data_IF_045408045518
#
_entry.id   IF_045408045518
#
_cell.length_a   1.000
_cell.length_b   1.000
_cell.length_c   1.000
_cell.angle_alpha   90.00
_cell.angle_beta   90.00
_cell.angle_gamma   90.00
#
_symmetry.space_group_name_H-M   'P 1'
#
loop_
_entity.id
_entity.type
_entity.pdbx_description
1 polymer ?
#
# COMPACT_ATOMS: atom_id res chain seq x y z
N UNK A 1 0.28 14.11 22.93
CA UNK A 1 0.84 12.39 22.95
C UNK A 1 1.77 12.03 22.24
N UNK A 2 3.28 11.62 22.42
CA UNK A 2 4.08 10.92 21.15
C UNK A 2 3.51 10.10 20.35
N UNK A 3 3.78 9.76 19.09
CA UNK A 3 3.22 8.72 18.22
C UNK A 3 4.64 7.61 17.91
N UNK A 4 4.26 6.97 18.32
CA UNK A 4 5.27 5.62 18.34
C UNK A 4 6.61 5.82 16.92
N UNK A 5 6.03 5.86 15.82
CA UNK A 5 6.64 5.82 14.89
C UNK A 5 6.64 7.36 14.00
N UNK A 6 6.35 8.07 14.67
CA UNK A 6 6.38 9.53 14.33
C UNK A 6 7.90 9.69 13.99
N UNK A 7 8.22 10.25 12.29
CA UNK A 7 9.58 10.27 11.70
C UNK A 7 10.12 9.39 11.40
N UNK A 8 9.50 8.49 11.44
CA UNK A 8 10.18 6.87 10.79
C UNK A 8 9.58 6.99 9.01
N UNK A 9 10.39 7.03 8.43
CA UNK A 9 10.18 7.01 6.77
C UNK A 9 10.08 5.08 6.32
N UNK A 10 9.44 4.50 5.97
CA UNK A 10 8.98 3.25 5.18
C UNK A 10 9.38 3.19 3.70
N UNK A 11 10.00 2.91 3.19
CA UNK A 11 9.79 2.40 1.58
C UNK A 11 8.98 1.08 1.24
N UNK A 12 8.06 1.27 0.64
CA UNK A 12 7.68 -0.52 0.88
C UNK A 12 7.20 -0.78 -0.42
N UNK A 13 8.05 -2.19 -1.19
CA UNK A 13 7.78 -2.74 -2.31
C UNK A 13 7.33 -4.02 -2.25
N UNK A 14 6.65 -4.10 -1.15
CA UNK A 14 5.26 -5.25 -0.54
C UNK A 14 4.27 -5.42 -1.98
N UNK A 15 4.27 -6.88 -1.99
CA UNK A 15 3.17 -7.38 -2.70
C UNK A 15 2.17 -8.03 -2.41
N UNK A 16 0.78 -8.35 -2.36
CA UNK A 16 0.03 -9.31 -1.99
C UNK A 16 -0.53 -8.85 -0.61
N UNK A 17 -0.39 -9.96 0.29
CA UNK A 17 -1.12 -9.90 1.70
C UNK A 17 -0.04 -9.33 2.80
N UNK A 18 0.74 -10.26 3.61
CA UNK A 18 1.48 -10.20 4.56
C UNK A 18 1.99 -8.92 5.39
N UNK A 19 3.09 -8.99 3.88
CA UNK A 19 4.02 -7.80 3.88
C UNK A 19 3.47 -6.08 3.79
N UNK A 20 1.97 -6.36 2.76
CA UNK A 20 1.71 -4.84 2.82
C UNK A 20 0.87 -5.00 4.23
N UNK A 21 0.16 -5.98 4.73
CA UNK A 21 -0.53 -5.65 6.55
C UNK A 21 0.78 -5.15 7.39
N UNK A 22 1.91 -5.42 7.21
CA UNK A 22 2.81 -5.42 8.07
C UNK A 22 3.23 -3.91 8.03
N UNK A 23 3.24 -3.36 6.75
CA UNK A 23 3.96 -1.92 6.26
C UNK A 23 2.77 -1.15 7.03
N UNK A 24 1.70 -1.48 6.32
CA UNK A 24 0.38 -1.02 7.20
C UNK A 24 -0.16 -0.67 8.41
N UNK A 25 0.40 -1.76 9.43
CA UNK A 25 0.75 -1.48 10.60
C UNK A 25 1.48 -0.42 10.90
N UNK A 26 3.12 -0.53 10.47
CA UNK A 26 3.85 1.11 10.93
C UNK A 26 3.01 2.04 10.71
N UNK A 27 2.38 2.39 9.16
CA UNK A 27 1.95 3.30 8.96
C UNK A 27 0.63 4.18 10.08
N UNK A 28 -0.53 2.82 10.76
CA UNK A 28 -1.16 2.86 12.04
C UNK A 28 -0.44 3.42 12.72
N UNK A 29 1.06 3.37 13.53
CA UNK A 29 1.99 4.02 13.89
C UNK A 29 2.40 4.91 13.99
N UNK A 30 1.73 5.94 12.72
CA UNK A 30 2.50 6.73 12.48
C UNK A 30 3.48 7.00 11.55
N UNK A 31 4.21 6.07 11.29
CA UNK A 31 5.08 6.09 9.99
C UNK A 31 4.74 6.74 8.90
N UNK A 32 5.83 7.08 8.04
CA UNK A 32 5.65 7.31 6.78
C UNK A 32 5.61 6.59 5.63
N UNK A 33 5.01 6.13 5.49
CA UNK A 33 4.60 4.88 4.47
C UNK A 33 4.33 4.97 2.74
N UNK A 34 5.75 4.72 2.28
CA UNK A 34 5.78 5.27 1.00
C UNK A 34 5.84 3.80 0.02
N UNK A 35 4.66 3.34 -0.43
CA UNK A 35 4.22 2.15 -1.48
C UNK A 35 4.37 2.44 -2.64
N UNK A 36 5.58 1.62 -3.60
CA UNK A 36 6.41 1.50 -4.37
C UNK A 36 5.26 0.93 -5.40
N UNK A 37 4.54 0.73 -6.29
CA UNK A 37 4.14 -0.09 -7.61
C UNK A 37 4.34 0.21 -8.44
N UNK A 38 4.34 -1.15 -9.33
CA UNK A 38 4.74 -1.23 -10.46
C UNK A 38 3.63 -0.56 -11.62
N UNK A 39 4.77 -0.02 -12.35
CA UNK A 39 4.05 0.70 -13.60
C UNK A 39 2.64 0.57 -14.42
N UNK A 40 1.92 0.79 -14.41
CA UNK A 40 0.87 0.63 -15.52
C UNK A 40 -0.12 -0.30 -14.42
N UNK A 41 0.37 -1.19 -13.80
CA UNK A 41 -0.29 -2.52 -13.25
C UNK A 41 -1.10 -1.68 -11.24
N UNK A 42 -0.30 -1.10 -10.97
CA UNK A 42 -0.04 -1.14 -9.41
C UNK A 42 0.40 -2.20 -8.63
N UNK A 43 -0.13 -2.46 -7.65
CA UNK A 43 -0.29 -3.81 -6.82
C UNK A 43 -1.67 -4.66 -7.65
N UNK A 44 -1.44 -6.13 -7.14
CA UNK A 44 -2.00 -7.17 -8.24
C UNK A 44 -3.23 -6.59 -7.47
N UNK A 45 -3.69 -6.27 -5.90
CA UNK A 45 -5.15 -6.22 -5.71
C UNK A 45 -5.56 -5.22 -5.91
N UNK A 46 -4.95 -4.64 -6.67
CA UNK A 46 -5.84 -3.31 -7.30
C UNK A 46 -6.79 -4.04 -8.53
N UNK A 47 -6.27 -4.88 -9.67
CA UNK A 47 -7.30 -5.91 -10.45
C UNK A 47 -7.71 -6.93 -9.97
N UNK A 48 -7.13 -7.93 -9.03
CA UNK A 48 -8.16 -8.37 -8.42
C UNK A 48 -9.20 -8.80 -7.49
N UNK A 49 -9.81 -9.05 -8.10
CA UNK A 49 -11.47 -8.88 -7.21
C UNK A 49 -11.90 -10.32 -6.57
N UNK A 50 -12.36 -10.38 -5.72
CA UNK A 50 -12.84 -11.48 -5.10
C UNK A 50 -14.67 -10.88 -5.22
N UNK A 51 -15.24 -11.73 -5.63
CA UNK A 51 -16.93 -12.06 -5.88
C UNK A 51 -17.05 -10.49 -6.43
N UNK A 52 -16.48 -10.52 -7.43
CA UNK A 52 -16.44 -8.95 -8.35
C UNK A 52 -17.12 -7.63 -7.90
N UNK A 53 -16.63 -7.45 -6.73
CA UNK A 53 -17.05 -6.27 -5.65
C UNK A 53 -16.39 -5.28 -5.71
N UNK A 54 -16.80 -4.13 -5.96
CA UNK A 54 -16.08 -2.95 -5.76
C UNK A 54 -16.16 -1.77 -4.74
N UNK A 55 -15.24 -1.44 -4.11
CA UNK A 55 -15.49 -0.46 -3.08
C UNK A 55 -15.76 1.04 -4.10
N UNK A 56 -16.27 1.70 -3.87
CA UNK A 56 -16.85 3.26 -4.41
C UNK A 56 -17.03 3.26 -6.12
N UNK A 57 -16.98 2.20 -6.55
CA UNK A 57 -17.27 2.06 -8.27
C UNK A 57 -15.73 1.91 -8.69
N UNK A 58 -14.29 2.23 -7.85
CA UNK A 58 -13.42 1.97 -8.84
C UNK A 58 -12.10 1.25 -7.89
N UNK A 59 -12.66 1.13 -6.43
CA UNK A 59 -11.02 0.30 -5.69
C UNK A 59 -11.68 -0.88 -5.27
N UNK A 60 -10.43 -1.72 -5.12
CA UNK A 60 -11.16 -3.38 -4.81
C UNK A 60 -11.01 -3.31 -3.78
N UNK A 61 -11.81 -3.99 -2.58
CA UNK A 61 -11.55 -4.14 -1.06
C UNK A 61 -10.79 -4.58 -0.40
N UNK A 62 -10.07 -5.60 -0.85
CA UNK A 62 -8.11 -6.25 -0.69
C UNK A 62 -7.20 -5.11 -0.45
N UNK A 63 -7.29 -4.26 -1.64
CA UNK A 63 -5.98 -3.63 -2.10
C UNK A 63 -6.68 -2.23 -0.47
N UNK A 64 -7.64 -1.76 -0.41
CA UNK A 64 -7.92 -1.08 1.06
C UNK A 64 -8.04 -1.60 2.11
N UNK A 65 -8.28 -2.85 2.47
CA UNK A 65 -7.88 -2.95 3.64
C UNK A 65 -6.38 -3.25 4.36
N UNK A 66 -5.26 -3.47 3.27
CA UNK A 66 -3.86 -3.67 3.50
C UNK A 66 -3.24 -2.55 3.30
N UNK A 67 -3.65 -1.53 2.69
CA UNK A 67 -2.69 -0.49 2.23
C UNK A 67 -3.70 0.53 2.65
N UNK A 68 -3.98 0.94 3.80
CA UNK A 68 -4.75 2.36 4.64
C UNK A 68 -3.39 2.88 4.95
N UNK A 69 -3.59 4.13 5.25
CA UNK A 69 -2.30 5.11 5.62
C UNK A 69 -0.78 4.66 5.39
N UNK A 70 -0.97 4.54 3.87
CA UNK A 70 0.20 4.53 2.86
C UNK A 70 -0.27 5.60 1.74
N UNK A 71 0.73 6.30 1.25
CA UNK A 71 0.65 6.84 -0.22
C UNK A 71 1.48 6.19 -1.16
N UNK A 72 1.25 6.13 -2.20
CA UNK A 72 1.11 5.57 -3.33
C UNK A 72 1.98 6.12 -3.89
N UNK A 73 3.71 5.61 -5.00
CA UNK A 73 4.15 6.02 -6.26
C UNK A 73 4.02 4.98 -7.17
N UNK A 74 4.32 5.48 -8.17
CA UNK A 74 5.18 4.62 -9.34
C UNK A 74 6.22 4.85 -9.89
N UNK A 75 7.39 4.16 -9.74
CA UNK A 75 8.75 4.61 -10.63
C UNK A 75 9.07 3.10 -11.21
N UNK A 76 10.25 3.81 -12.32
CA UNK A 76 10.87 2.46 -12.87
C UNK A 76 12.20 2.43 -12.22
N UNK A 77 12.19 1.32 -11.67
CA UNK A 77 12.97 1.03 -10.85
C UNK A 77 14.56 0.49 -11.63
N UNK A 78 14.12 0.25 -12.80
CA UNK A 78 15.29 -0.35 -14.08
C UNK A 78 15.39 1.00 -14.95
N UNK A 79 14.88 1.95 -14.56
CA UNK A 79 15.65 3.05 -15.58
C UNK A 79 16.90 3.45 -14.54
N UNK A 80 17.85 4.23 -15.61
CA UNK A 80 18.95 5.14 -14.99
C UNK A 80 18.75 6.25 -14.02
#
# INVERSE_FOLDING_TARGET
MQKALKGVKVLDFSQLLQDPYATQMLGDLSADVIKEECNGTGDIYRGMTFFNKWIAGNELPCFMAWNRNKRSLTIDIKSE
#
